data_IF_808572254606
#
_entry.id   IF_808572254606
#
_cell.length_a   1.000
_cell.length_b   1.000
_cell.length_c   1.000
_cell.angle_alpha   90.00
_cell.angle_beta   90.00
_cell.angle_gamma   90.00
#
_symmetry.space_group_name_H-M   'P 1'
#
loop_
_entity.id
_entity.type
_entity.pdbx_description
1 polymer ?
#
# COMPACT_ATOMS: atom_id res chain seq x y z
N UNK A 1 -2.60 14.30 -22.09
CA UNK A 1 -1.51 13.65 -20.72
C UNK A 1 -1.93 12.36 -20.69
N UNK A 2 -0.60 11.13 -20.40
CA UNK A 2 -0.78 10.00 -20.15
C UNK A 2 -1.27 10.03 -18.69
N UNK A 3 -2.01 9.05 -18.62
CA UNK A 3 -2.96 8.62 -16.91
C UNK A 3 -2.47 7.38 -16.29
N UNK A 4 -1.51 6.67 -17.18
CA UNK A 4 -1.39 5.66 -17.08
C UNK A 4 0.08 5.60 -15.71
N UNK A 5 -0.48 4.13 -15.08
CA UNK A 5 0.67 4.32 -14.00
C UNK A 5 2.07 3.72 -14.14
N UNK A 6 3.21 4.71 -13.80
CA UNK A 6 4.37 4.48 -13.75
C UNK A 6 4.99 3.26 -14.04
N UNK A 7 6.04 3.54 -15.27
CA UNK A 7 6.23 2.38 -16.48
C UNK A 7 7.67 1.91 -15.12
N UNK A 8 8.12 0.64 -15.23
CA UNK A 8 9.43 0.45 -14.72
C UNK A 8 10.53 1.15 -15.50
N UNK A 9 11.70 1.52 -14.80
CA UNK A 9 12.75 2.42 -15.62
C UNK A 9 13.74 1.82 -15.61
N UNK A 10 15.01 2.60 -16.18
CA UNK A 10 16.16 2.08 -15.51
C UNK A 10 17.02 2.31 -14.43
N UNK A 11 17.93 1.77 -13.57
CA UNK A 11 18.39 2.07 -12.76
C UNK A 11 19.28 3.68 -12.65
N UNK A 12 19.28 3.89 -14.16
CA UNK A 12 19.73 5.28 -13.50
C UNK A 12 18.87 6.54 -13.77
N UNK A 13 17.35 5.81 -14.05
CA UNK A 13 16.31 7.04 -14.43
C UNK A 13 15.44 6.93 -12.84
N UNK A 14 15.73 5.65 -12.24
CA UNK A 14 14.49 5.06 -11.23
C UNK A 14 16.21 4.56 -10.18
N UNK A 15 16.88 5.73 -9.51
CA UNK A 15 17.75 5.58 -8.39
C UNK A 15 17.41 4.81 -7.01
N UNK A 16 15.77 5.57 -6.90
CA UNK A 16 15.79 4.67 -5.53
C UNK A 16 15.14 3.37 -5.52
N UNK A 17 15.04 2.96 -4.55
CA UNK A 17 14.58 1.50 -4.44
C UNK A 17 14.03 1.31 -2.60
N UNK A 18 12.26 1.28 -3.05
CA UNK A 18 12.17 0.65 -1.46
C UNK A 18 11.21 -0.37 -1.05
N UNK A 19 11.83 -1.14 -0.58
CA UNK A 19 11.32 -2.71 -0.40
C UNK A 19 10.55 -2.64 1.27
N UNK A 20 9.61 -2.84 0.85
CA UNK A 20 8.22 -2.85 2.04
C UNK A 20 7.99 -4.53 2.51
N UNK A 21 8.39 -4.96 3.79
CA UNK A 21 7.77 -6.53 3.48
C UNK A 21 6.80 -5.82 5.10
N UNK A 22 5.34 -6.81 4.35
CA UNK A 22 4.39 -6.43 5.51
C UNK A 22 3.82 -7.64 5.73
N UNK A 23 2.81 -7.57 7.08
CA UNK A 23 1.82 -8.78 7.36
C UNK A 23 0.84 -7.78 7.89
N UNK A 24 -0.25 -8.77 7.91
CA UNK A 24 -2.05 -8.52 8.20
C UNK A 24 -2.29 -9.54 9.54
N UNK A 25 -2.76 -8.58 10.51
CA UNK A 25 -3.59 -9.40 11.54
C UNK A 25 -4.07 -10.51 10.96
N UNK A 26 -4.41 -11.31 12.26
CA UNK A 26 -5.48 -12.03 12.10
C UNK A 26 -6.83 -11.75 11.46
N UNK A 27 -7.10 -11.02 12.39
CA UNK A 27 -9.05 -10.19 12.20
C UNK A 27 -8.77 -9.86 10.67
N UNK A 28 -7.86 -9.37 9.93
CA UNK A 28 -7.88 -9.02 8.75
C UNK A 28 -7.85 -10.13 7.87
N UNK A 29 -7.19 -11.30 8.22
CA UNK A 29 -7.43 -12.36 7.10
C UNK A 29 -8.80 -13.23 7.66
N UNK A 30 -9.53 -12.84 8.64
CA UNK A 30 -10.62 -13.73 8.59
C UNK A 30 -12.19 -12.78 7.91
N UNK A 31 -11.96 -11.76 7.53
CA UNK A 31 -12.72 -10.88 6.46
C UNK A 31 -12.74 -11.46 5.83
N UNK A 32 -14.08 -11.67 4.81
CA UNK A 32 -14.39 -12.11 3.59
C UNK A 32 -12.93 -11.45 2.07
N UNK A 33 -13.39 -11.85 1.02
CA UNK A 33 -12.54 -11.46 0.62
C UNK A 33 -13.23 -10.16 -0.05
N UNK A 34 -14.32 -9.79 0.25
CA UNK A 34 -15.33 -8.79 -0.64
C UNK A 34 -15.29 -7.71 0.14
N UNK A 35 -15.59 -7.86 2.12
CA UNK A 35 -14.90 -7.21 2.95
C UNK A 35 -13.70 -6.67 3.02
N UNK A 36 -12.69 -7.22 2.48
CA UNK A 36 -11.06 -6.45 2.54
C UNK A 36 -10.95 -5.79 0.73
N UNK A 37 -12.14 -6.24 0.06
CA UNK A 37 -11.99 -5.42 -1.20
C UNK A 37 -12.14 -4.10 -0.85
N UNK A 38 -13.38 -3.98 -0.17
CA UNK A 38 -13.98 -2.84 0.27
C UNK A 38 -12.80 -1.54 0.52
N UNK A 39 -12.10 -1.73 1.17
CA UNK A 39 -10.90 -1.13 1.96
C UNK A 39 -10.25 -0.22 0.58
N UNK A 40 -9.89 -1.16 -0.34
CA UNK A 40 -9.58 -0.45 -1.34
C UNK A 40 -9.64 0.62 -2.13
N UNK A 41 -10.94 0.93 -1.81
CA UNK A 41 -11.43 1.85 -2.81
C UNK A 41 -12.11 3.20 -1.78
N UNK A 42 -12.65 4.37 -2.35
CA UNK A 42 -13.31 4.75 -1.37
C UNK A 42 -14.63 4.79 -0.86
N UNK A 43 -15.27 4.36 0.18
CA UNK A 43 -16.34 4.10 1.09
C UNK A 43 -16.71 4.86 2.28
N UNK A 44 -17.79 3.98 3.05
CA UNK A 44 -17.64 4.73 4.28
C UNK A 44 -17.29 3.68 5.78
N UNK A 45 -16.45 4.01 6.29
CA UNK A 45 -15.69 3.47 6.90
C UNK A 45 -17.14 2.57 8.63
N UNK A 46 -16.97 1.72 8.47
CA UNK A 46 -17.98 1.23 9.20
C UNK A 46 -17.80 1.40 10.70
N UNK A 47 -16.65 1.82 11.43
CA UNK A 47 -16.26 2.09 12.96
C UNK A 47 -16.62 3.48 13.05
N UNK A 48 -15.99 3.95 12.24
CA UNK A 48 -15.75 6.17 11.96
C UNK A 48 -17.12 6.58 11.43
N UNK A 49 -17.88 5.86 10.93
CA UNK A 49 -19.24 6.24 10.01
C UNK A 49 -18.91 7.32 9.39
N UNK A 50 -18.05 7.86 8.49
CA UNK A 50 -17.57 8.91 7.91
C UNK A 50 -16.53 8.23 6.52
N UNK A 51 -16.99 8.72 5.35
CA UNK A 51 -16.52 8.73 4.36
C UNK A 51 -14.87 8.99 4.45
N UNK A 52 -14.42 7.72 3.80
CA UNK A 52 -12.45 7.26 3.95
C UNK A 52 -11.75 7.63 2.42
N UNK A 53 -10.95 7.29 1.84
CA UNK A 53 -10.33 7.03 0.38
C UNK A 53 -10.38 6.30 0.22
N UNK A 54 -9.69 5.38 1.02
CA UNK A 54 -8.64 4.04 1.01
C UNK A 54 -7.81 3.94 -0.14
N UNK A 55 -7.17 3.38 0.17
CA UNK A 55 -6.18 2.81 -0.67
C UNK A 55 -5.74 3.41 -1.99
N UNK A 56 -6.57 3.20 -3.30
CA UNK A 56 -6.38 3.78 -4.56
C UNK A 56 -5.97 5.19 -4.60
N UNK A 57 -7.21 5.81 -3.64
CA UNK A 57 -7.30 7.22 -3.98
C UNK A 57 -6.15 8.00 -2.86
N UNK A 58 -5.67 7.33 -1.90
CA UNK A 58 -4.82 7.33 -0.67
C UNK A 58 -3.33 7.84 -1.40
N UNK A 59 -3.13 6.44 -2.22
CA UNK A 59 -1.93 6.62 -3.09
C UNK A 59 -1.93 7.25 -4.61
N UNK A 60 -2.83 7.98 -4.92
CA UNK A 60 -3.04 9.00 -5.88
C UNK A 60 -1.61 9.97 -6.64
N UNK A 61 -0.90 10.34 -5.66
CA UNK A 61 -0.06 11.19 -5.79
C UNK A 61 1.39 10.80 -6.26
N UNK A 62 1.11 8.95 -6.39
CA UNK A 62 2.47 8.27 -6.62
C UNK A 62 1.68 7.55 -7.94
N UNK A 63 0.78 7.54 -8.43
CA UNK A 63 0.52 7.22 -9.68
C UNK A 63 1.28 6.65 -11.06
N UNK A 64 1.85 7.98 -11.28
CA UNK A 64 2.69 8.95 -12.20
C UNK A 64 4.18 8.69 -12.37
N UNK A 65 4.73 8.72 -10.90
CA UNK A 65 5.85 8.65 -10.40
C UNK A 65 6.49 7.84 -9.58
N UNK A 66 5.72 7.01 -9.26
CA UNK A 66 6.38 5.32 -8.36
C UNK A 66 6.14 4.46 -9.24
N UNK A 67 7.13 3.32 -9.58
CA UNK A 67 6.84 2.02 -9.98
C UNK A 67 6.23 1.10 -8.72
N UNK A 68 5.69 0.69 -8.90
CA UNK A 68 5.46 -0.69 -7.77
C UNK A 68 5.05 -1.56 -8.11
N UNK A 69 5.35 -2.90 -7.64
CA UNK A 69 5.07 -4.43 -7.74
C UNK A 69 4.64 -4.87 -5.94
N UNK A 70 3.75 -5.63 -6.06
CA UNK A 70 3.17 -6.49 -4.88
C UNK A 70 3.51 -8.04 -5.46
N UNK A 71 4.55 -8.72 -4.10
CA UNK A 71 4.31 -9.76 -4.02
C UNK A 71 3.74 -10.51 -2.66
N UNK A 72 2.86 -11.74 -3.65
CA UNK A 72 2.20 -12.87 -2.56
C UNK A 72 3.27 -13.49 -1.96
N UNK A 73 3.22 -14.28 -0.89
CA UNK A 73 3.46 -15.03 -0.46
C UNK A 73 2.82 -16.39 -1.23
N UNK A 74 4.02 -17.16 -1.28
CA UNK A 74 3.00 -18.07 -2.53
C UNK A 74 2.65 -19.55 -1.80
N UNK A 75 3.23 -19.51 0.05
CA UNK A 75 2.61 -20.34 0.69
C UNK A 75 1.66 -20.14 1.72
N UNK A 76 1.09 -18.93 1.32
CA UNK A 76 -0.55 -18.57 2.21
C UNK A 76 0.33 -17.56 2.88
N UNK A 77 -0.70 -16.83 3.78
CA UNK A 77 -0.65 -15.46 5.06
C UNK A 77 -0.55 -16.49 6.26
N UNK A 78 0.08 -15.40 6.77
CA UNK A 78 -0.06 -15.52 8.41
C UNK A 78 0.79 -16.27 9.15
N UNK A 79 1.81 -16.76 8.27
CA UNK A 79 3.07 -17.60 8.62
C UNK A 79 3.98 -17.30 9.73
N UNK A 80 4.17 -18.22 10.68
CA UNK A 80 5.45 -17.36 11.60
C UNK A 80 6.61 -16.91 10.82
N UNK A 81 7.32 -16.07 11.43
CA UNK A 81 8.26 -15.77 10.56
C UNK A 81 8.53 -15.24 9.28
N UNK A 82 7.48 -14.94 8.50
CA UNK A 82 7.57 -15.02 7.28
C UNK A 82 6.53 -13.87 7.04
N UNK A 83 6.30 -12.63 6.11
CA UNK A 83 5.62 -12.27 5.39
C UNK A 83 4.75 -12.30 4.51
N UNK A 84 3.43 -11.82 4.76
CA UNK A 84 2.68 -11.89 3.89
C UNK A 84 2.76 -11.03 2.54
N UNK A 85 3.29 -9.87 2.28
CA UNK A 85 3.39 -9.29 1.11
C UNK A 85 4.58 -8.66 1.09
N UNK A 86 5.61 -8.85 0.15
CA UNK A 86 6.72 -7.94 -0.16
C UNK A 86 6.06 -6.89 -1.07
N UNK A 87 6.22 -5.70 -0.57
CA UNK A 87 5.95 -4.41 -1.50
C UNK A 87 7.15 -3.91 -2.25
N UNK A 88 7.33 -3.38 -3.59
CA UNK A 88 8.15 -2.99 -4.16
C UNK A 88 8.13 -1.73 -4.83
N UNK A 89 9.06 -0.69 -4.62
CA UNK A 89 8.60 0.10 -5.28
C UNK A 89 10.06 1.11 -5.59
N UNK A 90 10.42 1.86 -7.17
CA UNK A 90 10.95 2.28 -7.85
C UNK A 90 11.34 3.69 -7.90
N UNK A 91 11.65 4.50 -7.76
CA UNK A 91 11.31 6.38 -8.19
C UNK A 91 12.64 6.61 -8.04
N UNK A 92 12.64 8.14 -8.98
CA UNK A 92 13.51 9.08 -9.08
C UNK A 92 14.03 9.52 -7.76
N UNK A 93 15.24 10.32 -8.24
CA UNK A 93 15.28 11.57 -6.61
C UNK A 93 14.32 12.61 -6.09
N UNK A 94 14.04 12.96 -7.39
CA UNK A 94 12.59 14.15 -7.55
C UNK A 94 11.64 13.53 -6.37
N UNK A 95 11.12 12.28 -6.50
CA UNK A 95 10.13 11.56 -6.30
C UNK A 95 9.74 11.02 -4.83
N UNK A 96 11.12 11.38 -4.65
CA UNK A 96 11.23 10.16 -2.84
C UNK A 96 10.18 11.26 -1.94
N UNK A 97 10.19 12.70 -2.12
CA UNK A 97 9.26 13.11 -1.08
C UNK A 97 7.37 13.01 -1.68
N UNK A 98 7.24 12.40 -2.86
CA UNK A 98 6.17 11.86 -3.34
C UNK A 98 5.65 10.92 -2.69
N UNK A 99 6.79 9.61 -2.55
CA UNK A 99 6.93 8.12 -1.81
C UNK A 99 6.49 8.83 -0.37
N UNK A 100 7.02 10.06 -0.10
CA UNK A 100 6.72 9.92 1.75
C UNK A 100 5.73 10.18 2.28
N UNK A 101 4.64 11.17 1.25
CA UNK A 101 3.39 11.77 0.82
C UNK A 101 2.66 10.10 1.08
N UNK A 102 2.84 9.68 -0.10
CA UNK A 102 2.01 8.42 -0.31
C UNK A 102 2.04 7.57 0.93
N UNK A 103 2.82 7.32 1.35
CA UNK A 103 3.83 6.56 2.93
C UNK A 103 2.67 6.94 4.08
N UNK A 104 2.92 8.33 4.17
CA UNK A 104 1.97 8.91 5.24
C UNK A 104 0.75 8.77 5.10
N UNK A 105 -0.05 8.44 3.82
CA UNK A 105 -2.02 8.83 3.73
C UNK A 105 -1.53 7.05 3.77
N UNK A 106 -1.04 6.36 3.23
CA UNK A 106 -1.42 5.07 3.26
C UNK A 106 -1.41 4.34 4.81
N UNK A 107 -0.64 5.57 5.87
CA UNK A 107 -0.35 4.93 7.02
C UNK A 107 -1.53 5.78 8.01
N UNK A 108 -2.72 6.77 7.35
CA UNK A 108 -3.59 7.61 8.23
C UNK A 108 -4.45 6.52 8.65
N UNK A 109 -4.81 6.41 9.50
CA UNK A 109 -6.34 5.15 9.94
C UNK A 109 -7.26 5.84 9.68
N UNK A 110 -7.04 7.53 9.57
CA UNK A 110 -8.12 8.04 9.40
C UNK A 110 -8.41 8.23 8.15
N UNK A 111 -7.76 8.50 7.02
CA UNK A 111 -7.53 8.30 5.34
C UNK A 111 -8.15 6.79 4.52
N UNK A 112 -7.22 5.52 5.38
CA UNK A 112 -6.89 4.64 4.84
C UNK A 112 -7.38 3.80 6.39
N UNK A 113 -8.05 3.01 6.86
CA UNK A 113 -8.56 2.74 7.62
C UNK A 113 -7.70 0.46 7.67
N UNK A 114 -7.50 0.55 6.10
CA UNK A 114 -6.72 -0.65 5.79
C UNK A 114 -5.80 -0.72 7.22
N UNK A 115 -5.14 -0.01 7.36
CA UNK A 115 -4.26 0.52 7.90
C UNK A 115 -4.08 -0.42 9.43
N UNK A 116 -4.91 -0.40 9.75
CA UNK A 116 -5.73 -0.97 11.53
C UNK A 116 -5.36 -2.76 11.47
N UNK A 117 -5.91 -2.89 9.84
CA UNK A 117 -5.46 -4.46 9.70
C UNK A 117 -3.85 -4.86 9.57
N UNK A 118 -3.29 -3.99 9.81
CA UNK A 118 -1.61 -4.37 9.94
C UNK A 118 -1.25 -3.98 11.49
N UNK A 119 -0.98 -5.22 11.74
CA UNK A 119 0.43 -4.86 12.98
C UNK A 119 1.55 -4.97 12.53
N UNK A 120 2.35 -4.28 11.75
CA UNK A 120 3.77 -3.59 11.49
C UNK A 120 4.68 -4.33 12.22
N UNK A 121 4.58 -5.41 13.25
CA UNK A 121 6.01 -5.28 14.13
C UNK A 121 7.15 -4.50 13.14
N UNK A 122 7.69 -3.52 13.58
CA UNK A 122 8.92 -3.13 13.06
C UNK A 122 9.05 -2.35 12.19
N UNK A 123 8.88 -1.13 11.82
CA UNK A 123 9.35 -0.02 11.01
C UNK A 123 9.06 1.33 11.36
#
# INVERSE_FOLDING_TARGET
>A
MDKGAAARQSGRSAGNVIIIPMSKTAAWWNMSMLERHAYFYPHIDQEQGGPVAGHAQAAEAGIQTIYRRRYHNPDGYQRPDEYDFVTYFECADEHLATFDIVRQALRDERRNPEWLGRRVLHW
#
